data_IF_926872747319
#
_entry.id   IF_926872747319
#
_cell.length_a   1.000
_cell.length_b   1.000
_cell.length_c   1.000
_cell.angle_alpha   90.00
_cell.angle_beta   90.00
_cell.angle_gamma   90.00
#
_symmetry.space_group_name_H-M   'P 1'
#
loop_
_entity.id
_entity.type
_entity.pdbx_description
1 polymer ?
#
# COMPACT_ATOMS: atom_id res chain seq x y z
N UNK A 1 15.12 25.99 30.15
CA UNK A 1 14.67 24.61 29.78
C UNK A 1 13.30 24.34 28.67
N UNK A 2 12.87 25.56 28.10
CA UNK A 2 11.75 25.75 27.32
C UNK A 2 11.82 25.47 26.20
N UNK A 3 13.31 25.88 25.49
CA UNK A 3 13.39 25.53 24.32
C UNK A 3 13.52 24.49 23.44
N UNK A 4 13.35 23.12 23.97
CA UNK A 4 13.74 21.83 23.46
C UNK A 4 12.15 20.99 23.48
N UNK A 5 11.14 22.13 23.80
CA UNK A 5 10.07 21.90 23.89
C UNK A 5 9.52 21.91 22.09
N UNK A 6 10.10 23.45 21.81
CA UNK A 6 9.35 23.90 20.27
C UNK A 6 9.88 22.62 18.97
N UNK A 7 10.80 21.86 19.36
CA UNK A 7 11.40 21.17 18.49
C UNK A 7 10.33 19.90 18.05
N UNK A 8 10.39 19.73 19.28
CA UNK A 8 9.30 18.15 19.26
C UNK A 8 7.65 18.52 18.74
N UNK A 9 7.15 19.74 18.88
CA UNK A 9 5.83 19.87 17.77
C UNK A 9 6.00 19.71 16.78
N UNK A 10 7.13 19.88 15.66
CA UNK A 10 7.20 19.77 14.44
C UNK A 10 7.37 18.42 13.94
N UNK A 11 7.42 17.58 14.58
CA UNK A 11 7.31 15.73 14.32
C UNK A 11 6.68 15.60 13.21
N UNK A 12 5.50 16.01 13.47
CA UNK A 12 4.06 15.40 12.85
C UNK A 12 3.49 16.02 11.46
N UNK A 13 4.49 16.67 10.93
CA UNK A 13 4.59 17.58 9.97
C UNK A 13 5.33 16.64 8.68
N UNK A 14 5.97 15.68 9.25
CA UNK A 14 6.78 14.96 7.99
C UNK A 14 6.64 13.33 7.45
N UNK A 15 5.09 13.29 8.19
CA UNK A 15 4.70 12.04 8.08
C UNK A 15 3.89 11.81 6.05
N UNK A 16 3.66 12.66 5.52
CA UNK A 16 3.14 12.81 4.45
C UNK A 16 3.96 12.31 3.22
N UNK A 17 4.91 11.83 3.33
CA UNK A 17 5.18 10.96 1.97
C UNK A 17 5.60 9.28 2.19
N UNK A 18 4.11 8.80 2.36
CA UNK A 18 3.88 7.51 2.37
C UNK A 18 3.81 7.13 1.10
N UNK A 19 4.53 6.03 0.02
CA UNK A 19 3.69 5.65 -0.97
C UNK A 19 3.30 4.81 -0.83
N UNK A 20 1.64 4.82 -0.54
CA UNK A 20 0.89 4.10 -0.29
C UNK A 20 0.27 3.19 -1.79
N UNK A 21 0.34 2.06 -1.43
CA UNK A 21 0.08 1.49 -2.90
C UNK A 21 -1.32 1.30 -3.24
N UNK A 22 -2.01 1.40 -2.22
CA UNK A 22 -3.83 1.58 -2.21
C UNK A 22 -4.32 2.98 -2.37
N UNK A 23 -5.14 3.17 -3.17
CA UNK A 23 -6.00 4.44 -3.34
C UNK A 23 -6.28 4.82 -1.93
N UNK A 24 -6.72 6.39 -1.50
CA UNK A 24 -7.29 7.14 -0.24
C UNK A 24 -8.54 6.50 0.06
N UNK A 25 -8.46 5.61 0.77
CA UNK A 25 -10.24 5.39 1.30
C UNK A 25 -11.04 6.86 2.14
N UNK A 26 -11.90 6.83 1.59
CA UNK A 26 -13.25 7.95 1.63
C UNK A 26 -14.54 7.39 2.68
N UNK A 27 -14.72 6.23 2.54
CA UNK A 27 -15.55 5.26 3.43
C UNK A 27 -15.21 4.72 4.64
N UNK A 28 -16.05 4.01 5.19
CA UNK A 28 -15.69 2.73 6.35
C UNK A 28 -15.49 1.88 5.45
N UNK A 29 -16.01 1.35 4.66
CA UNK A 29 -16.34 0.79 3.35
C UNK A 29 -14.98 -0.01 3.34
N UNK A 30 -14.38 1.10 2.40
CA UNK A 30 -13.27 1.51 1.69
C UNK A 30 -11.94 0.97 2.69
N UNK A 31 -11.80 1.64 3.69
CA UNK A 31 -10.87 1.41 4.74
C UNK A 31 -10.94 -0.25 5.23
N UNK A 32 -12.24 -0.73 5.07
CA UNK A 32 -12.15 -2.27 5.37
C UNK A 32 -11.63 -3.16 4.80
N UNK A 33 -11.98 -2.88 2.86
CA UNK A 33 -11.78 -3.54 1.80
C UNK A 33 -9.72 -3.36 2.02
N UNK A 34 -9.25 -2.01 1.92
CA UNK A 34 -7.92 -1.69 2.60
C UNK A 34 -7.42 -2.79 3.63
N UNK A 35 -7.66 -2.83 4.97
CA UNK A 35 -7.22 -3.34 5.88
C UNK A 35 -7.55 -5.20 5.23
N UNK A 36 -8.51 -5.09 4.64
CA UNK A 36 -8.47 -7.43 3.89
C UNK A 36 -7.84 -7.04 3.37
N UNK A 37 -7.59 -6.24 2.25
CA UNK A 37 -6.13 -6.04 1.06
C UNK A 37 -4.48 -6.48 1.58
N UNK A 38 -5.04 -5.72 2.75
CA UNK A 38 -2.87 -5.66 3.48
C UNK A 38 -2.86 -6.81 4.15
N UNK A 39 -4.10 -7.69 4.29
CA UNK A 39 -3.58 -9.30 5.23
C UNK A 39 -4.20 -10.30 4.26
N UNK A 40 -4.26 -10.09 3.39
CA UNK A 40 -4.70 -10.82 2.09
C UNK A 40 -3.27 -12.04 1.72
N UNK A 41 -3.74 -13.59 1.78
CA UNK A 41 -3.16 -14.19 2.22
C UNK A 41 -1.75 -14.45 0.64
N UNK A 42 -1.89 -14.19 -0.51
CA UNK A 42 -1.46 -13.56 -1.77
C UNK A 42 -0.22 -12.61 -1.81
N UNK A 43 -0.38 -11.84 -0.68
CA UNK A 43 0.29 -10.55 0.01
C UNK A 43 1.05 -10.98 0.78
N UNK A 44 1.00 -11.90 1.30
CA UNK A 44 2.28 -12.79 2.34
C UNK A 44 2.89 -13.34 1.99
N UNK A 45 2.12 -14.42 1.12
CA UNK A 45 2.94 -15.16 -0.11
C UNK A 45 4.53 -14.94 -0.68
N UNK A 46 3.71 -13.02 -0.79
CA UNK A 46 5.43 -12.25 -1.89
C UNK A 46 6.20 -11.61 -0.15
N UNK A 47 5.81 -11.37 0.66
CA UNK A 47 6.79 -10.70 1.84
C UNK A 47 7.01 -12.49 1.86
N UNK A 48 6.75 -13.36 2.34
CA UNK A 48 7.52 -14.30 2.52
C UNK A 48 8.48 -14.67 1.56
N UNK A 49 8.75 -14.33 0.34
CA UNK A 49 9.78 -14.49 -0.75
C UNK A 49 10.62 -12.88 -0.86
N UNK A 50 10.50 -12.36 0.10
CA UNK A 50 11.16 -11.00 0.15
C UNK A 50 13.11 -11.32 -0.18
N UNK A 51 13.69 -10.68 -0.95
CA UNK A 51 15.20 -11.08 -0.59
C UNK A 51 15.44 -9.66 0.45
N UNK A 52 17.10 -10.52 0.71
CA UNK A 52 17.92 -9.76 1.81
C UNK A 52 18.11 -8.54 1.49
N UNK A 53 17.94 -7.39 2.41
CA UNK A 53 17.68 -6.10 2.37
C UNK A 53 18.93 -5.15 1.53
N UNK A 54 20.04 -5.84 1.81
CA UNK A 54 21.10 -5.96 0.69
C UNK A 54 21.01 -5.67 -0.69
N UNK A 55 20.02 -6.44 -1.00
CA UNK A 55 19.37 -6.38 -2.65
C UNK A 55 18.64 -5.65 -3.10
N UNK A 56 19.17 -4.13 -3.11
CA UNK A 56 18.01 -3.22 -3.41
C UNK A 56 16.88 -3.40 -4.77
N UNK A 57 17.69 -3.36 -5.49
CA UNK A 57 17.23 -3.78 -7.11
C UNK A 57 15.88 -5.13 -7.05
N UNK A 58 16.15 -6.10 -6.29
CA UNK A 58 15.24 -7.55 -6.31
C UNK A 58 14.63 -7.31 -5.44
N UNK A 59 14.86 -6.33 -4.05
CA UNK A 59 13.63 -5.98 -3.32
C UNK A 59 12.57 -4.96 -3.95
N UNK A 60 12.66 -3.93 -4.59
CA UNK A 60 11.95 -3.00 -5.50
C UNK A 60 11.26 -3.63 -5.96
N UNK A 61 11.58 -4.49 -7.10
CA UNK A 61 10.72 -5.82 -8.19
C UNK A 61 9.77 -6.28 -7.17
N UNK A 62 10.27 -7.24 -6.26
CA UNK A 62 9.32 -7.90 -5.27
C UNK A 62 8.20 -6.77 -4.68
N UNK A 63 8.55 -5.42 -4.27
CA UNK A 63 7.72 -4.54 -4.00
C UNK A 63 6.52 -4.40 -4.57
N UNK A 64 7.27 -4.71 -6.29
CA UNK A 64 6.12 -3.89 -7.32
C UNK A 64 5.20 -5.24 -7.44
N UNK A 65 5.22 -6.62 -6.21
CA UNK A 65 4.72 -7.48 -6.88
C UNK A 65 3.66 -7.49 -5.68
N UNK A 66 4.40 -6.72 -4.65
CA UNK A 66 3.33 -6.67 -3.44
C UNK A 66 1.82 -5.60 -3.60
N UNK A 67 2.78 -4.35 -4.27
CA UNK A 67 1.53 -3.32 -4.60
C UNK A 67 0.32 -4.07 -5.28
N UNK A 68 1.12 -4.73 -6.45
CA UNK A 68 0.17 -5.49 -7.41
C UNK A 68 -0.75 -6.35 -6.65
N UNK A 69 -0.31 -6.85 -6.12
CA UNK A 69 -1.12 -8.24 -4.83
C UNK A 69 -1.98 -7.49 -4.68
N UNK A 70 -1.37 -6.14 -3.23
CA UNK A 70 -2.75 -5.08 -2.61
C UNK A 70 -3.76 -4.91 -3.49
N UNK A 71 -3.46 -4.29 -4.27
CA UNK A 71 -4.23 -3.44 -5.21
C UNK A 71 -5.60 -4.29 -5.89
N UNK A 72 -4.90 -5.65 -6.54
CA UNK A 72 -5.68 -6.67 -6.97
C UNK A 72 -6.79 -7.06 -5.81
N UNK A 73 -6.20 -7.50 -4.44
CA UNK A 73 -6.78 -7.81 -3.18
C UNK A 73 -8.47 -6.50 -3.27
N UNK A 74 -7.78 -5.40 -2.96
CA UNK A 74 -8.35 -4.41 -2.58
C UNK A 74 -9.09 -4.17 -4.01
N UNK A 75 -9.52 -4.13 -5.03
CA UNK A 75 -10.22 -4.53 -6.38
C UNK A 75 -11.65 -5.04 -6.04
N UNK A 76 -10.70 -6.48 -5.69
CA UNK A 76 -12.03 -8.37 -5.11
C UNK A 76 -12.90 -7.65 -4.30
N UNK A 77 -12.35 -7.20 -3.12
CA UNK A 77 -13.56 -6.89 -2.01
C UNK A 77 -14.11 -5.71 -2.68
N UNK A 78 -13.60 -4.48 -3.19
CA UNK A 78 -14.58 -2.96 -3.42
C UNK A 78 -16.11 -3.68 -4.73
N UNK A 79 -15.38 -4.83 -5.70
CA UNK A 79 -16.08 -5.36 -6.13
C UNK A 79 -17.27 -6.01 -5.66
N UNK A 80 -16.81 -6.98 -4.37
CA UNK A 80 -17.66 -8.06 -3.97
C UNK A 80 -18.75 -7.03 -3.07
N UNK A 81 -18.12 -5.88 -2.65
CA UNK A 81 -19.41 -4.84 -1.80
C UNK A 81 -20.04 -4.26 -3.13
N UNK A 82 -19.88 -4.27 -4.18
CA UNK A 82 -20.52 -3.25 -5.08
C UNK A 82 -19.97 -1.64 -5.32
N UNK A 83 -18.57 -1.52 -4.53
CA UNK A 83 -18.37 -0.18 -4.60
C UNK A 83 -17.04 -0.18 -5.50
N UNK A 84 -16.73 -1.02 -6.59
CA UNK A 84 -15.99 -1.35 -7.36
C UNK A 84 -16.27 0.53 -8.29
N UNK A 85 -15.36 0.86 -8.55
CA UNK A 85 -14.71 2.43 -9.34
C UNK A 85 -16.07 1.64 -11.09
N UNK A 86 -16.42 2.93 -11.23
CA UNK A 86 -17.26 2.74 -12.54
C UNK A 86 -15.69 3.02 -13.62
N UNK A 87 -15.23 2.29 -14.31
CA UNK A 87 -14.09 2.63 -14.82
C UNK A 87 -13.05 2.54 -14.63
N UNK A 88 -12.10 2.64 -15.47
CA UNK A 88 -10.27 2.69 -14.80
C UNK A 88 -9.76 1.78 -16.14
N UNK A 89 -8.20 2.05 -16.41
CA UNK A 89 -7.43 1.18 -17.02
C UNK A 89 -6.76 0.38 -15.93
N UNK A 90 -6.16 -0.51 -15.87
CA UNK A 90 -5.23 -1.58 -15.10
C UNK A 90 -3.82 -0.66 -15.82
N UNK A 91 -2.96 -0.55 -14.66
CA UNK A 91 -2.04 -0.15 -14.50
C UNK A 91 -1.04 -0.51 -16.01
N UNK A 92 -0.11 -0.44 -16.36
CA UNK A 92 0.79 -1.19 -17.14
C UNK A 92 1.93 -1.76 -16.33
N UNK A 93 2.25 -2.82 -16.32
CA UNK A 93 3.42 -3.68 -15.68
C UNK A 93 4.55 -4.08 -16.58
N UNK A 94 5.43 -3.26 -16.77
CA UNK A 94 6.99 -3.35 -16.98
C UNK A 94 6.78 -4.41 -17.14
N UNK A 95 6.90 -5.17 -18.75
CA UNK A 95 7.45 -6.23 -19.39
C UNK A 95 9.02 -6.58 -18.88
N UNK A 96 8.47 -7.33 -17.78
CA UNK A 96 10.40 -7.97 -17.06
C UNK A 96 11.25 -8.42 -18.54
#
# INVERSE_FOLDING_TARGET
>A
MTRALAALALLPLLGACVNDPLPRANTPEEAACRSEAERAPEVRAIYERMPPAQNATARERVMGEVTAAERNAYLRCMRARGLAPRGGVEPVRPLQ
#
